data_IF_802553010095
#
_entry.id   IF_802553010095
#
_cell.length_a   1.000
_cell.length_b   1.000
_cell.length_c   1.000
_cell.angle_alpha   90.00
_cell.angle_beta   90.00
_cell.angle_gamma   90.00
#
_symmetry.space_group_name_H-M   'P 1'
#
loop_
_entity.id
_entity.type
_entity.pdbx_description
1 polymer ?
#
# COMPACT_ATOMS: atom_id res chain seq x y z
N UNK A 1 -9.30 9.31 -8.94
CA UNK A 1 -9.15 8.15 -10.28
C UNK A 1 -9.98 6.64 -9.59
N UNK A 2 -10.14 5.93 -10.21
CA UNK A 2 -11.03 4.68 -9.61
C UNK A 2 -9.41 4.25 -9.48
N UNK A 3 -9.72 3.09 -8.32
CA UNK A 3 -8.76 2.29 -7.67
C UNK A 3 -8.60 1.25 -8.38
N UNK A 4 -6.95 1.19 -8.79
CA UNK A 4 -6.65 -0.19 -9.62
C UNK A 4 -5.76 -1.09 -8.74
N UNK A 5 -5.20 -2.52 -8.88
CA UNK A 5 -4.89 -3.14 -8.44
C UNK A 5 -3.36 -2.67 -8.13
N UNK A 6 -2.88 -1.46 -9.19
CA UNK A 6 -1.73 -0.67 -8.87
C UNK A 6 -1.71 0.28 -7.27
N UNK A 7 -2.93 -0.21 -7.11
CA UNK A 7 -3.17 1.07 -5.76
C UNK A 7 -3.11 0.64 -4.54
N UNK A 8 -3.14 -0.84 -4.78
CA UNK A 8 -3.64 -1.29 -3.05
C UNK A 8 -2.28 -2.45 -2.80
N UNK A 9 -1.82 -1.71 -1.44
CA UNK A 9 -0.10 -2.28 -1.51
C UNK A 9 0.05 -3.98 -0.96
N UNK A 10 1.05 -4.55 -1.03
CA UNK A 10 1.61 -6.02 -0.57
C UNK A 10 3.16 -5.24 -0.24
N UNK A 11 2.85 -5.23 1.24
CA UNK A 11 4.03 -5.21 2.08
C UNK A 11 3.83 -5.16 3.51
N UNK A 12 3.44 -6.36 3.60
CA UNK A 12 3.24 -6.87 5.21
C UNK A 12 4.13 -6.20 6.28
N UNK A 13 5.40 -5.24 6.44
CA UNK A 13 6.14 -4.83 6.94
C UNK A 13 6.50 -3.38 6.62
N UNK A 14 6.09 -2.69 7.26
CA UNK A 14 6.34 -1.03 7.25
C UNK A 14 7.63 -0.37 7.39
N UNK A 15 8.38 -1.26 8.53
CA UNK A 15 9.65 -1.07 8.28
C UNK A 15 10.44 -1.06 7.24
N UNK A 16 10.12 -1.88 6.47
CA UNK A 16 10.53 -2.55 5.01
C UNK A 16 10.22 -1.25 4.10
N UNK A 17 9.14 -0.64 4.32
CA UNK A 17 8.80 0.64 3.68
C UNK A 17 9.47 1.17 3.65
N UNK A 18 10.02 1.60 5.15
CA UNK A 18 10.56 3.16 5.60
C UNK A 18 12.25 2.45 5.23
N UNK A 19 12.21 1.31 4.97
CA UNK A 19 14.05 1.10 4.80
C UNK A 19 13.95 1.31 3.32
N UNK A 20 12.91 1.06 2.37
CA UNK A 20 13.31 1.20 0.46
C UNK A 20 13.97 2.82 0.95
N UNK A 21 12.20 3.72 1.46
CA UNK A 21 12.93 5.47 1.48
C UNK A 21 13.87 5.36 1.55
N UNK A 22 14.67 5.07 3.21
CA UNK A 22 15.37 5.34 3.39
C UNK A 22 17.42 5.13 2.69
N UNK A 23 17.20 3.96 1.69
CA UNK A 23 17.88 3.47 0.85
C UNK A 23 18.37 4.40 -0.20
N UNK A 24 16.74 4.68 -0.98
CA UNK A 24 16.54 5.68 -1.94
C UNK A 24 17.17 6.66 -1.61
N UNK A 25 16.82 7.73 -0.27
CA UNK A 25 17.44 8.81 0.24
C UNK A 25 18.91 8.80 0.25
N UNK A 26 19.43 7.80 1.17
CA UNK A 26 20.93 7.88 0.96
C UNK A 26 21.68 7.32 0.25
N UNK A 27 21.33 6.62 -0.88
CA UNK A 27 22.17 6.01 -2.01
C UNK A 27 21.55 6.31 -3.79
N UNK A 28 20.53 6.79 -3.68
CA UNK A 28 19.59 7.42 -5.07
C UNK A 28 19.09 6.34 -5.32
N UNK A 29 19.15 5.10 -5.49
CA UNK A 29 18.98 3.82 -5.91
C UNK A 29 18.60 2.65 -5.08
N UNK A 30 17.82 1.97 -5.32
CA UNK A 30 17.28 0.62 -4.88
C UNK A 30 18.07 -0.51 -5.03
N UNK A 31 18.86 -1.35 -3.78
CA UNK A 31 19.38 -2.45 -4.05
C UNK A 31 18.80 -3.37 -3.38
N UNK A 32 18.98 -4.77 -3.77
CA UNK A 32 18.43 -6.12 -2.97
C UNK A 32 19.07 -6.10 -1.68
N UNK A 33 20.51 -5.76 -2.27
CA UNK A 33 21.72 -6.33 -1.12
C UNK A 33 21.64 -5.65 -0.06
N UNK A 34 21.60 -3.75 -0.25
CA UNK A 34 21.44 -2.90 0.84
C UNK A 34 19.98 -3.32 1.68
N UNK A 35 19.32 -3.90 1.04
CA UNK A 35 17.87 -4.18 1.96
C UNK A 35 18.32 -5.65 2.44
N UNK A 36 18.33 -5.80 2.20
CA UNK A 36 18.28 -7.73 2.82
C UNK A 36 17.34 -8.53 1.92
N UNK A 37 17.18 -8.09 0.66
CA UNK A 37 15.88 -8.34 0.08
C UNK A 37 15.80 -9.06 -1.46
N UNK A 38 15.02 -10.04 -1.50
CA UNK A 38 15.02 -10.12 -3.07
C UNK A 38 14.38 -8.93 -4.33
N UNK A 39 15.25 -8.97 -5.33
CA UNK A 39 14.26 -8.38 -6.28
C UNK A 39 12.73 -7.48 -6.39
N UNK A 40 12.30 -9.01 -5.97
CA UNK A 40 10.61 -8.89 -6.14
C UNK A 40 10.02 -8.25 -4.52
N UNK A 41 10.67 -8.61 -3.70
CA UNK A 41 10.52 -7.57 -2.18
C UNK A 41 10.64 -6.74 -2.21
N UNK A 42 11.70 -6.13 -3.12
CA UNK A 42 12.05 -4.51 -3.53
C UNK A 42 11.21 -4.03 -4.00
N UNK A 43 10.97 -4.49 -5.01
CA UNK A 43 10.01 -4.22 -6.06
C UNK A 43 8.34 -3.60 -5.07
N UNK A 44 8.36 -4.66 -4.57
CA UNK A 44 6.82 -4.38 -3.51
C UNK A 44 6.75 -3.61 -2.89
N UNK A 45 7.63 -3.46 -1.94
CA UNK A 45 8.20 -1.92 -0.74
C UNK A 45 8.33 -1.15 -1.41
N UNK A 46 8.87 -0.69 -2.70
CA UNK A 46 8.66 0.71 -3.29
C UNK A 46 7.49 0.71 -4.15
N UNK A 47 6.95 -0.48 -4.15
CA UNK A 47 5.58 0.22 -4.77
C UNK A 47 4.50 0.56 -3.54
N UNK A 48 4.59 -0.02 -1.84
CA UNK A 48 3.84 0.46 -1.14
C UNK A 48 3.96 1.75 -0.70
N UNK A 49 5.50 2.04 -0.81
CA UNK A 49 6.46 3.58 -0.91
C UNK A 49 5.87 4.81 -1.79
N UNK A 50 5.88 4.43 -2.74
CA UNK A 50 4.49 4.97 -3.90
C UNK A 50 3.20 5.13 -3.81
N UNK A 51 2.51 3.91 -3.67
CA UNK A 51 1.29 4.22 -2.94
C UNK A 51 0.82 4.98 -1.68
N UNK A 52 1.80 5.38 -0.58
CA UNK A 52 2.00 5.96 0.52
C UNK A 52 2.31 7.67 -0.13
N UNK A 53 2.57 7.56 -1.58
CA UNK A 53 3.43 9.13 -2.02
C UNK A 53 4.52 9.16 -1.65
N UNK A 54 5.55 8.41 -0.89
CA UNK A 54 6.85 8.63 -0.44
C UNK A 54 7.62 8.78 -1.89
N UNK A 55 7.34 7.74 -2.88
CA UNK A 55 7.85 7.67 -3.85
C UNK A 55 6.97 8.24 -5.16
N UNK A 56 7.79 8.54 -6.26
CA UNK A 56 7.03 9.06 -7.49
C UNK A 56 6.83 7.91 -8.21
N UNK A 57 5.88 8.23 -8.97
CA UNK A 57 5.36 6.85 -10.37
C UNK A 57 7.14 6.32 -11.17
N UNK A 58 8.25 7.22 -10.99
CA UNK A 58 9.41 6.28 -11.11
C UNK A 58 10.09 5.92 -10.11
N UNK A 59 9.41 5.87 -9.20
CA UNK A 59 10.21 5.38 -7.98
C UNK A 59 11.77 6.38 -7.66
N UNK A 60 11.42 7.71 -7.75
CA UNK A 60 11.99 8.74 -7.75
C UNK A 60 11.28 9.40 -6.37
N UNK A 61 12.65 10.02 -5.06
CA UNK A 61 12.10 10.57 -3.61
C UNK A 61 10.79 12.03 -4.05
N UNK A 62 10.23 11.33 -3.32
CA UNK A 62 9.07 12.91 -3.36
C UNK A 62 9.88 13.99 -2.10
N UNK A 63 9.14 15.05 -1.84
CA UNK A 63 9.44 15.46 -0.94
C UNK A 63 8.84 14.74 0.49
N UNK A 64 7.50 14.28 0.92
CA UNK A 64 7.30 13.52 1.92
C UNK A 64 8.05 12.23 1.81
N UNK A 65 9.16 11.50 0.80
CA UNK A 65 9.34 10.68 1.40
C UNK A 65 10.97 11.06 1.95
N UNK A 66 11.54 12.39 1.68
CA UNK A 66 12.38 12.65 2.08
C UNK A 66 12.27 13.48 3.85
N UNK A 67 11.18 13.71 4.11
CA UNK A 67 10.57 14.21 5.10
C UNK A 67 9.96 12.77 5.66
N UNK A 68 10.61 11.80 5.37
CA UNK A 68 10.00 10.51 6.26
C UNK A 68 11.23 9.71 6.41
N UNK A 69 12.08 10.06 5.50
CA UNK A 69 13.50 9.26 5.45
C UNK A 69 14.41 9.95 6.77
N UNK A 70 14.01 11.16 6.94
CA UNK A 70 14.77 12.08 7.77
C UNK A 70 14.01 12.49 9.29
N UNK A 71 12.90 12.21 9.47
CA UNK A 71 12.06 12.49 10.39
C UNK A 71 12.74 11.73 11.78
N UNK A 72 12.31 11.57 12.77
CA UNK A 72 12.20 11.15 14.00
C UNK A 72 11.12 10.25 14.43
N UNK A 73 10.20 10.50 13.75
CA UNK A 73 8.62 10.06 13.88
C UNK A 73 7.93 9.16 12.88
N UNK A 74 8.68 8.41 12.16
CA UNK A 74 8.14 7.91 10.63
C UNK A 74 6.99 7.07 10.79
N UNK A 75 6.72 6.80 11.87
CA UNK A 75 5.42 5.94 12.01
C UNK A 75 3.92 7.03 11.34
N UNK A 76 4.17 7.95 12.14
CA UNK A 76 3.20 9.13 12.47
C UNK A 76 3.03 9.75 11.18
N UNK A 77 4.02 10.01 10.33
CA UNK A 77 3.91 10.64 8.83
C UNK A 77 3.42 9.37 8.11
N UNK A 78 3.88 7.96 8.06
CA UNK A 78 3.37 6.74 7.30
C UNK A 78 1.92 6.73 7.89
N UNK A 79 1.26 7.07 8.96
CA UNK A 79 -0.41 6.67 9.74
C UNK A 79 -1.02 8.13 8.48
N UNK A 80 -0.58 9.54 8.54
CA UNK A 80 -1.02 10.29 7.63
C UNK A 80 -1.33 9.97 6.13
N UNK A 81 0.08 9.69 5.83
CA UNK A 81 0.36 9.53 4.14
C UNK A 81 -0.96 8.27 4.00
N UNK A 82 -0.85 7.41 5.11
CA UNK A 82 -1.90 5.58 4.80
C UNK A 82 -3.23 6.54 4.69
N UNK A 83 -3.70 7.48 5.71
CA UNK A 83 -4.95 8.22 5.52
C UNK A 83 -5.39 9.10 4.41
N UNK A 84 -4.44 9.72 3.68
CA UNK A 84 -4.30 10.14 2.73
C UNK A 84 -4.12 9.46 1.40
N UNK A 85 -4.06 7.72 1.44
CA UNK A 85 -3.86 7.24 0.34
C UNK A 85 -5.63 7.00 -0.38
N UNK A 86 -5.57 7.00 -1.74
CA UNK A 86 -6.57 6.34 -2.54
C UNK A 86 -7.24 5.18 -2.08
N UNK A 87 -6.99 3.94 -1.59
CA UNK A 87 -7.10 3.02 -0.65
C UNK A 87 -7.65 2.99 0.55
N UNK A 88 -7.30 4.29 1.15
CA UNK A 88 -8.10 4.04 2.43
C UNK A 88 -8.82 4.93 2.23
N UNK A 89 -9.21 6.17 1.16
CA UNK A 89 -10.31 7.18 0.86
C UNK A 89 -11.43 6.08 0.68
N UNK A 90 -11.07 5.30 -0.39
CA UNK A 90 -12.02 4.18 -0.96
C UNK A 90 -12.65 3.26 -0.61
N UNK A 91 -12.17 2.59 0.58
CA UNK A 91 -12.33 1.93 1.43
C UNK A 91 -12.85 2.62 2.89
N UNK A 92 -12.52 3.50 3.44
CA UNK A 92 -13.49 4.39 4.17
C UNK A 92 -14.97 5.10 3.78
N UNK A 93 -14.71 4.91 2.14
CA UNK A 93 -16.01 5.63 1.55
C UNK A 93 -16.95 3.73 1.47
N UNK A 94 -16.32 3.04 0.95
CA UNK A 94 -17.15 1.66 0.94
C UNK A 94 -17.69 1.68 2.57
N UNK A 95 -16.98 1.80 3.31
CA UNK A 95 -17.35 1.26 4.90
C UNK A 95 -18.64 2.17 5.39
N UNK A 96 -18.62 3.82 4.99
CA UNK A 96 -20.00 4.20 4.97
C UNK A 96 -21.27 4.18 4.46
N UNK A 97 -20.78 3.44 3.21
CA UNK A 97 -22.10 3.08 2.03
C UNK A 97 -22.45 1.81 2.36
N UNK A 98 -21.96 1.10 3.09
CA UNK A 98 -21.83 -0.41 3.26
C UNK A 98 -22.70 -0.42 4.73
N UNK A 99 -22.24 0.23 5.61
CA UNK A 99 -22.64 -0.17 7.36
C UNK A 99 -21.68 -1.00 8.06
N UNK A 100 -20.69 -1.32 6.86
CA UNK A 100 -19.72 -2.07 7.66
C UNK A 100 -18.67 -1.58 8.30
N UNK A 101 -17.81 -1.97 9.13
CA UNK A 101 -16.74 -1.18 9.58
C UNK A 101 -15.38 -1.15 8.87
N UNK A 102 -14.46 -0.79 8.63
CA UNK A 102 -13.30 -0.80 8.40
C UNK A 102 -12.71 -1.95 8.65
N UNK A 103 -12.18 -1.99 9.74
CA UNK A 103 -11.38 -3.05 10.41
C UNK A 103 -12.07 -4.42 10.16
N UNK A 104 -11.35 -5.05 10.17
CA UNK A 104 -11.70 -6.55 9.83
C UNK A 104 -12.50 -7.29 8.34
N UNK A 105 -12.96 -5.91 7.49
CA UNK A 105 -13.80 -6.07 6.26
C UNK A 105 -12.72 -6.15 4.81
N UNK A 106 -11.33 -5.61 4.96
CA UNK A 106 -10.52 -5.32 3.72
C UNK A 106 -11.12 -6.15 2.35
N UNK A 107 -10.76 -7.27 3.06
CA UNK A 107 -11.20 -8.63 1.63
C UNK A 107 -12.71 -8.22 0.97
N UNK A 108 -13.71 -7.87 2.08
CA UNK A 108 -15.00 -7.57 1.48
C UNK A 108 -15.29 -6.16 0.72
N UNK A 109 -14.07 -5.81 1.11
CA UNK A 109 -14.22 -4.19 0.53
C UNK A 109 -13.69 -4.39 -0.74
N UNK A 110 -12.19 -5.15 -1.03
CA UNK A 110 -11.50 -5.23 -1.97
C UNK A 110 -12.71 -6.12 -3.05
N UNK A 111 -13.45 -7.00 -2.25
CA UNK A 111 -14.22 -7.79 -3.26
C UNK A 111 -15.65 -7.29 -4.08
N UNK A 112 -16.16 -5.97 -3.27
CA UNK A 112 -17.08 -5.67 -3.61
C UNK A 112 -16.95 -4.35 -4.51
N UNK A 113 -15.15 -3.63 -4.70
CA UNK A 113 -15.19 -2.97 -5.19
C UNK A 113 -14.68 -2.86 -6.61
N UNK A 114 -13.99 -4.39 -6.22
CA UNK A 114 -13.35 -4.55 -7.93
C UNK A 114 -14.78 -5.60 -8.70
N UNK A 115 -15.38 -6.10 -8.16
CA UNK A 115 -16.56 -6.57 -8.33
C UNK A 115 -17.73 -6.09 -9.50
N UNK A 116 -17.27 -4.46 -9.05
CA UNK A 116 -18.58 -3.55 -9.25
C UNK A 116 -17.75 -2.25 -9.99
N UNK A 117 -16.41 -1.56 -10.30
CA UNK A 117 -15.88 -1.23 -10.65
C UNK A 117 -15.82 -1.23 -12.13
N UNK A 118 -16.22 0.19 -12.74
CA UNK A 118 -15.97 -0.07 -14.20
C UNK A 118 -14.09 0.29 -15.44
N UNK A 119 -13.46 -0.87 -14.13
CA UNK A 119 -12.13 -0.79 -14.94
C UNK A 119 -11.94 -1.46 -15.74
N UNK A 120 -11.00 -2.04 -16.69
CA UNK A 120 -10.74 -2.97 -17.36
C UNK A 120 -10.06 -4.20 -16.13
N UNK A 121 -10.40 -5.42 -16.95
CA UNK A 121 -10.15 -6.53 -16.06
C UNK A 121 -8.55 -6.71 -15.52
N UNK A 122 -7.54 -6.46 -16.16
CA UNK A 122 -5.92 -6.49 -16.63
C UNK A 122 -5.99 -5.60 -15.18
N UNK A 123 -6.72 -4.58 -14.76
CA UNK A 123 -6.45 -2.96 -14.25
C UNK A 123 -7.18 -4.09 -12.37
N UNK A 124 -7.51 -4.67 -12.47
CA UNK A 124 -8.40 -5.18 -11.48
C UNK A 124 -7.52 -6.63 -10.26
N UNK A 125 -7.97 -6.71 -9.21
CA UNK A 125 -7.58 -8.04 -8.08
C UNK A 125 -8.05 -8.77 -8.74
N UNK A 126 -7.34 -10.39 -9.33
CA UNK A 126 -7.86 -11.25 -9.26
C UNK A 126 -7.81 -11.80 -8.29
N UNK A 127 -9.01 -12.39 -8.37
CA UNK A 127 -9.75 -13.71 -6.80
C UNK A 127 -9.39 -15.02 -7.02
N UNK A 128 -9.09 -16.16 -6.53
CA UNK A 128 -9.35 -17.30 -6.99
C UNK A 128 -9.95 -17.98 -5.70
N UNK A 129 -10.96 -18.50 -6.21
CA UNK A 129 -11.67 -19.45 -5.69
C UNK A 129 -11.39 -20.41 -3.99
N UNK A 130 -10.34 -20.69 -3.81
CA UNK A 130 -9.43 -20.81 -2.70
C UNK A 130 -9.40 -19.78 -1.53
N UNK A 131 -9.58 -18.39 -1.72
CA UNK A 131 -9.20 -17.73 -0.73
C UNK A 131 -7.71 -17.15 -0.23
N UNK A 132 -7.07 -17.80 -1.29
CA UNK A 132 -5.48 -17.84 -1.42
C UNK A 132 -4.88 -16.73 -2.34
N UNK A 133 -6.04 -15.89 -2.82
CA UNK A 133 -6.27 -14.88 -4.18
C UNK A 133 -4.86 -13.69 -3.84
N UNK A 134 -5.41 -12.91 -5.09
CA UNK A 134 -4.18 -11.78 -5.15
C UNK A 134 -5.28 -10.63 -4.11
N UNK A 135 -6.65 -10.62 -3.82
CA UNK A 135 -7.54 -9.90 -2.68
C UNK A 135 -6.78 -10.82 -1.58
N UNK A 136 -7.47 -11.77 -0.89
CA UNK A 136 -7.02 -11.95 0.33
C UNK A 136 -5.27 -11.66 0.72
N UNK A 137 -4.48 -11.83 -0.12
CA UNK A 137 -3.13 -11.11 0.11
C UNK A 137 -3.34 -9.88 0.22
N UNK A 138 -3.46 -8.78 -0.40
CA UNK A 138 -3.54 -7.51 -0.49
C UNK A 138 -4.54 -6.65 0.68
N UNK A 139 -5.96 -7.60 0.93
CA UNK A 139 -6.55 -7.07 2.18
C UNK A 139 -6.01 -7.17 3.55
N UNK A 140 -5.43 -8.42 3.49
CA UNK A 140 -4.38 -8.71 5.16
C UNK A 140 -3.13 -7.74 5.39
N UNK A 141 -3.01 -7.04 3.85
CA UNK A 141 -1.96 -6.08 4.12
C UNK A 141 -2.47 -4.76 4.55
N UNK A 142 -3.49 -4.37 4.17
CA UNK A 142 -4.63 -3.18 4.50
C UNK A 142 -5.13 -3.36 5.93
N UNK A 143 -5.13 -4.75 6.82
CA UNK A 143 -5.86 -4.93 7.70
C UNK A 143 -4.56 -4.59 8.95
N UNK A 144 -3.14 -5.92 8.39
CA UNK A 144 -2.17 -5.32 8.97
C UNK A 144 -1.62 -3.63 9.29
N UNK A 145 -1.97 -2.88 7.97
CA UNK A 145 -2.04 -1.43 7.89
C UNK A 145 -2.23 -0.84 8.97
N UNK A 146 -3.86 -1.21 8.82
CA UNK A 146 -4.94 0.21 9.58
C UNK A 146 -4.39 -0.36 11.18
N UNK A 147 -4.35 -1.53 11.28
CA UNK A 147 -4.10 -2.02 13.04
C UNK A 147 -2.91 -1.06 13.61
N UNK A 148 -1.86 -0.94 12.60
CA UNK A 148 -0.65 -0.18 12.99
C UNK A 148 -0.55 1.19 13.17
N UNK A 149 -1.64 1.63 12.06
CA UNK A 149 -1.21 3.08 11.36
C UNK A 149 -2.59 4.21 11.91
N UNK A 150 -3.46 3.55 12.88
CA UNK A 150 -5.34 3.98 12.96
C UNK A 150 -5.32 3.44 14.52
#
# INVERSE_FOLDING_TARGET
MPLTSINVPQADDLNKVLAVVKCKHQHGFLSPSLLNLTKRQVDYYAHSARILGFLDRNLNLTQSGVNLATTSMPMQLMALAFRNSDVYQEWESWSLSSGETMQGHANQFLTDYFSTANIPRNQRLSNNQQGTGTISRRAKTLEDWYARLC
#
